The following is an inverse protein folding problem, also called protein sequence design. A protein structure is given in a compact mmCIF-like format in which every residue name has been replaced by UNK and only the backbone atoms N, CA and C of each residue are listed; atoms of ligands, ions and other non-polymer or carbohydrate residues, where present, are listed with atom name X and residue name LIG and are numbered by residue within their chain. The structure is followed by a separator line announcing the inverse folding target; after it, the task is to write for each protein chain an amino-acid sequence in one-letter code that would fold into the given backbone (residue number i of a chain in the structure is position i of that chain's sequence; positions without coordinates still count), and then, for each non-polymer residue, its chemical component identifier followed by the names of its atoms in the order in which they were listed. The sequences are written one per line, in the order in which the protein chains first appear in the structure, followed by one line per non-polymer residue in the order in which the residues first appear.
data_IF_223097095970
#
_entry.id   IF_223097095970
#
_cell.length_a   1.000
_cell.length_b   1.000
_cell.length_c   1.000
_cell.angle_alpha   90.00
_cell.angle_beta   90.00
_cell.angle_gamma   90.00
#
_symmetry.space_group_name_H-M   'P 1'
#
loop_
_entity.id
_entity.type
_entity.pdbx_description
1 polymer ?
#
# COMPACT_ATOMS: atom_id res chain seq x y z
N UNK A 1 20.71 8.45 -8.65
CA UNK A 1 19.94 6.80 -9.16
C UNK A 1 19.36 6.02 -8.33
N UNK A 2 18.47 5.55 -7.42
CA UNK A 2 18.39 4.64 -6.60
C UNK A 2 17.92 3.35 -7.01
N UNK A 3 18.55 2.31 -7.21
CA UNK A 3 18.90 0.87 -7.77
C UNK A 3 17.67 0.19 -6.34
N UNK A 4 16.34 0.15 -7.38
CA UNK A 4 15.56 -0.70 -6.60
C UNK A 4 15.82 -2.22 -6.54
N UNK A 5 16.35 -2.92 -5.56
CA UNK A 5 16.45 -4.33 -5.83
C UNK A 5 15.25 -5.24 -5.31
N UNK A 6 15.12 -6.61 -6.50
CA UNK A 6 14.14 -7.03 -6.51
C UNK A 6 14.70 -8.21 -5.58
N UNK A 7 14.09 -8.31 -4.33
CA UNK A 7 14.26 -9.27 -3.82
C UNK A 7 12.90 -10.73 -4.09
N UNK A 8 13.18 -12.09 -4.62
CA UNK A 8 11.85 -12.84 -5.18
C UNK A 8 12.54 -13.98 -3.67
N UNK A 9 11.44 -13.93 -3.07
CA UNK A 9 11.66 -14.83 -1.84
C UNK A 9 10.34 -16.00 -2.49
N UNK A 10 10.74 -17.47 -2.03
CA UNK A 10 9.98 -18.59 -2.80
C UNK A 10 8.88 -18.20 -1.25
N UNK A 11 8.22 -19.15 -1.29
CA UNK A 11 7.04 -19.43 0.11
C UNK A 11 8.26 -20.18 1.04
N UNK A 12 9.02 -20.94 0.47
CA UNK A 12 9.94 -21.73 2.21
C UNK A 12 10.38 -20.70 2.09
N UNK A 13 11.44 -19.93 2.09
CA UNK A 13 12.00 -18.77 2.05
C UNK A 13 11.11 -17.71 3.04
N UNK A 14 10.34 -17.62 3.04
CA UNK A 14 9.02 -17.07 3.89
C UNK A 14 8.53 -17.77 4.94
N UNK A 15 8.84 -18.98 4.86
CA UNK A 15 8.16 -19.86 6.16
C UNK A 15 9.37 -19.92 7.20
N UNK A 16 10.61 -19.81 6.23
CA UNK A 16 11.98 -19.99 7.11
C UNK A 16 12.37 -18.45 8.19
N UNK A 17 12.05 -17.66 7.41
CA UNK A 17 12.03 -16.00 7.77
C UNK A 17 11.19 -15.97 9.03
N UNK A 18 10.03 -15.98 9.09
CA UNK A 18 8.76 -16.74 9.62
C UNK A 18 9.29 -17.06 11.00
N UNK A 19 10.37 -18.18 10.99
CA UNK A 19 10.64 -19.10 12.02
C UNK A 19 11.89 -17.95 12.73
N UNK A 20 12.50 -17.75 12.10
CA UNK A 20 13.53 -17.00 12.21
C UNK A 20 13.61 -15.88 12.97
N UNK A 21 12.13 -15.08 12.61
CA UNK A 21 12.06 -14.01 13.28
C UNK A 21 10.94 -13.85 15.12
N UNK A 22 10.41 -15.17 14.91
CA UNK A 22 10.03 -15.78 15.62
C UNK A 22 10.41 -15.90 16.99
N UNK A 23 12.05 -16.35 16.70
CA UNK A 23 12.96 -16.43 17.55
C UNK A 23 13.48 -15.24 18.17
N UNK A 24 13.52 -14.09 16.75
CA UNK A 24 14.37 -12.90 17.62
C UNK A 24 13.36 -11.95 18.51
N UNK A 25 13.93 -11.27 19.04
CA UNK A 25 12.88 -10.46 20.53
C UNK A 25 13.00 -9.14 19.98
N UNK A 26 12.32 -8.97 17.93
CA UNK A 26 12.56 -7.82 17.66
C UNK A 26 10.87 -7.13 17.17
N UNK A 27 10.30 -6.69 18.32
CA UNK A 27 8.89 -6.54 18.67
C UNK A 27 8.68 -5.45 16.92
N UNK A 28 9.41 -4.52 16.36
CA UNK A 28 9.46 -3.93 15.22
C UNK A 28 9.33 -5.07 13.81
N UNK A 29 10.08 -6.26 13.83
CA UNK A 29 10.41 -6.94 12.78
C UNK A 29 9.96 -7.85 12.34
N UNK A 30 8.70 -8.57 13.68
CA UNK A 30 7.62 -9.18 14.25
C UNK A 30 6.44 -8.13 13.66
N UNK A 31 6.15 -7.17 13.83
CA UNK A 31 4.98 -6.60 13.16
C UNK A 31 5.10 -6.06 11.71
N UNK A 32 6.27 -6.44 10.99
CA UNK A 32 6.11 -6.26 9.72
C UNK A 32 5.66 -7.40 9.18
N UNK A 33 6.09 -8.39 9.44
CA UNK A 33 6.16 -9.61 9.23
C UNK A 33 4.85 -9.90 9.33
N UNK A 34 4.13 -9.82 10.27
CA UNK A 34 2.13 -10.06 10.36
C UNK A 34 2.21 -9.21 8.94
N UNK A 35 2.32 -7.63 9.11
CA UNK A 35 1.40 -6.92 7.48
C UNK A 35 1.81 -7.26 6.68
N UNK A 36 3.29 -7.70 6.33
CA UNK A 36 3.26 -8.04 4.86
C UNK A 36 3.40 -9.95 4.81
N UNK A 37 3.46 -10.21 5.29
CA UNK A 37 3.42 -11.74 5.19
C UNK A 37 2.05 -12.53 5.52
N UNK A 38 1.04 -12.37 6.83
CA UNK A 38 0.07 -12.53 7.28
C UNK A 38 -0.81 -12.01 6.97
N UNK A 39 -0.89 -10.68 6.62
CA UNK A 39 -2.09 -9.66 6.49
C UNK A 39 -2.69 -9.51 7.57
N UNK A 40 -2.65 -9.82 8.78
CA UNK A 40 -3.67 -9.96 10.21
C UNK A 40 -4.25 -8.81 9.90
N UNK A 41 -3.93 -8.16 10.43
CA UNK A 41 -4.32 -6.61 10.01
C UNK A 41 -4.32 -5.96 8.86
N UNK A 42 -5.64 -5.76 8.26
CA UNK A 42 -5.86 -5.45 6.43
C UNK A 42 -5.79 -4.03 6.90
N UNK A 43 -6.33 -3.35 7.45
CA UNK A 43 -6.65 -1.65 7.52
C UNK A 43 -5.11 -1.17 7.66
N UNK A 44 -3.94 -1.57 8.53
CA UNK A 44 -3.09 -0.85 8.33
C UNK A 44 -2.24 -1.72 7.24
N UNK A 45 -2.37 -3.29 6.98
CA UNK A 45 -1.94 -3.46 5.15
C UNK A 45 -2.42 -1.89 4.12
N UNK A 46 -3.95 -2.51 4.29
CA UNK A 46 -4.02 -1.54 3.31
C UNK A 46 -3.98 0.26 3.20
N UNK A 47 -3.25 0.84 3.92
CA UNK A 47 -2.94 2.07 4.91
C UNK A 47 -1.26 2.30 4.19
N UNK A 48 -0.96 1.22 4.35
CA UNK A 48 0.56 0.98 4.25
C UNK A 48 0.40 0.76 3.00
N UNK A 49 0.12 -0.03 2.70
CA UNK A 49 0.20 -0.08 0.37
C UNK A 49 -0.38 1.32 -0.19
N UNK A 50 -1.52 2.10 0.33
CA UNK A 50 -2.18 3.10 -0.58
C UNK A 50 -1.16 4.34 -0.13
N UNK A 51 -0.46 4.49 1.16
CA UNK A 51 1.01 5.36 1.08
C UNK A 51 2.30 5.19 0.38
N UNK A 52 2.42 4.09 -0.29
CA UNK A 52 3.54 3.57 -1.14
C UNK A 52 3.30 3.73 -2.60
N UNK A 53 1.52 3.66 -2.67
CA UNK A 53 1.20 3.90 -4.25
C UNK A 53 1.37 5.50 -4.35
N UNK A 54 0.75 6.42 -3.17
CA UNK A 54 1.00 7.96 -3.75
C UNK A 54 2.48 8.44 -3.58
N UNK A 55 3.45 7.83 -2.38
CA UNK A 55 4.59 7.85 -2.89
C UNK A 55 5.52 7.64 -3.77
N UNK A 56 4.87 6.47 -4.26
CA UNK A 56 5.43 6.03 -5.83
C UNK A 56 5.14 7.39 -7.12
N UNK A 57 3.81 7.75 -7.03
CA UNK A 57 3.31 8.72 -7.67
C UNK A 57 3.72 10.10 -7.77
N UNK A 58 3.98 10.20 -6.24
CA UNK A 58 4.05 11.99 -6.14
C UNK A 58 5.50 12.22 -5.81
N UNK A 59 6.57 11.12 -5.68
CA UNK A 59 7.76 11.05 -5.39
C UNK A 59 8.33 11.49 -4.10
N UNK A 60 7.43 12.00 -2.89
CA UNK A 60 7.31 12.14 -1.47
C UNK A 60 7.24 10.87 -0.64
N UNK A 61 7.85 11.15 0.21
CA UNK A 61 8.51 9.67 1.33
C UNK A 61 6.79 9.81 2.11
N UNK A 62 6.72 8.04 2.32
CA UNK A 62 5.29 8.38 3.05
C UNK A 62 5.01 8.43 4.51
N UNK A 63 6.12 9.36 5.03
CA UNK A 63 6.35 9.84 6.49
C UNK A 63 5.87 11.45 6.02
N UNK A 64 5.79 11.75 4.62
CA UNK A 64 6.03 14.05 4.67
C UNK A 64 4.45 13.90 4.33
N UNK A 65 3.55 12.88 4.26
CA UNK A 65 2.06 13.50 4.35
C UNK A 65 1.11 12.21 5.24
N UNK A 66 -0.23 12.65 5.27
CA UNK A 66 -1.04 12.00 6.48
C UNK A 66 -2.37 11.50 5.63
N UNK A 67 -3.89 10.97 6.36
CA UNK A 67 -4.43 11.20 6.16
C UNK A 67 -5.57 12.13 5.12
N UNK A 68 -5.19 13.07 5.94
CA UNK A 68 -5.74 14.46 5.21
C UNK A 68 -4.67 14.90 4.43
N UNK A 69 -3.80 14.66 4.09
CA UNK A 69 -3.19 15.42 2.82
C UNK A 69 -3.88 15.50 1.78
N UNK A 70 -3.67 16.61 0.85
CA UNK A 70 -4.57 17.04 -0.86
C UNK A 70 -3.85 16.08 -1.63
N UNK A 71 -4.26 15.54 -2.99
CA UNK A 71 -3.81 14.91 -3.27
C UNK A 71 -3.02 15.72 -4.44
N UNK A 72 -3.78 16.90 -4.79
CA UNK A 72 -3.24 17.60 -5.71
C UNK A 72 -2.12 19.35 -5.60
N UNK A 73 -3.07 19.54 -4.17
CA UNK A 73 -1.95 20.85 -3.13
C UNK A 73 -0.59 20.57 -3.03
N UNK A 74 -0.78 19.27 -1.70
CA UNK A 74 0.21 18.43 -0.92
C UNK A 74 1.14 17.46 -1.65
N UNK A 75 0.44 16.88 -2.46
CA UNK A 75 1.33 15.76 -3.16
C UNK A 75 1.27 15.39 -4.55
N UNK A 76 1.00 17.32 -5.37
CA UNK A 76 0.95 17.88 -6.64
C UNK A 76 0.45 16.20 -8.10
N UNK A 77 -0.55 15.55 -6.88
CA UNK A 77 -1.05 14.34 -7.77
C UNK A 77 -2.14 15.25 -8.81
N UNK A 78 -1.75 15.57 -9.99
CA UNK A 78 -2.97 15.64 -10.76
C UNK A 78 -3.66 14.83 -11.93
N UNK A 79 -4.65 14.80 -12.35
CA UNK A 79 -5.84 13.84 -12.99
C UNK A 79 -4.92 12.63 -14.09
N UNK A 80 -4.12 13.00 -14.39
CA UNK A 80 -3.55 11.58 -14.80
C UNK A 80 -2.20 10.89 -13.79
N UNK A 81 -1.84 11.44 -12.99
CA UNK A 81 -1.31 10.16 -11.80
C UNK A 81 -3.25 9.63 -11.11
N UNK A 82 -3.77 10.67 -10.95
CA UNK A 82 -5.07 9.89 -10.54
C UNK A 82 -5.68 8.71 -11.07
N UNK A 83 -5.63 8.76 -12.39
CA UNK A 83 -5.94 7.72 -13.74
C UNK A 83 -4.88 6.41 -13.28
N UNK A 84 -3.73 6.50 -13.01
CA UNK A 84 -2.90 5.35 -12.59
C UNK A 84 -2.73 4.81 -11.51
N UNK A 85 -3.44 5.81 -10.31
CA UNK A 85 -4.19 5.22 -8.91
C UNK A 85 -4.68 3.67 -9.21
N UNK A 86 -5.68 3.64 -10.25
CA UNK A 86 -6.18 2.47 -10.33
C UNK A 86 -5.83 0.79 -10.58
N UNK A 87 -4.59 1.07 -11.30
CA UNK A 87 -3.75 -0.16 -11.31
C UNK A 87 -3.38 -0.67 -10.20
N UNK A 88 -2.82 0.60 -9.39
CA UNK A 88 -1.89 0.12 -7.98
C UNK A 88 -2.98 -0.21 -7.00
N UNK A 89 -4.40 0.27 -6.64
CA UNK A 89 -5.27 -0.19 -5.89
C UNK A 89 -5.43 -1.04 -6.39
N UNK A 90 -6.45 -1.54 -7.41
CA UNK A 90 -6.23 -2.84 -8.03
C UNK A 90 -5.56 -4.07 -7.44
N UNK A 91 -4.41 -3.64 -7.29
CA UNK A 91 -3.25 -4.71 -7.09
C UNK A 91 -3.78 -4.71 -5.88
N UNK A 92 -3.86 -4.02 -4.99
CA UNK A 92 -4.26 -4.15 -3.34
C UNK A 92 -5.47 -5.06 -2.82
N UNK A 93 -6.33 -4.45 -4.02
CA UNK A 93 -7.68 -5.69 -3.92
C UNK A 93 -7.70 -6.54 -4.04
N UNK A 94 -6.67 -7.02 -5.10
CA UNK A 94 -6.84 -8.56 -5.68
C UNK A 94 -5.46 -9.25 -4.44
N UNK A 95 -4.61 -8.51 -4.44
CA UNK A 95 -3.69 -9.30 -2.43
C UNK A 95 -4.20 -9.64 -1.36
N UNK A 96 -5.59 -8.97 -1.78
CA UNK A 96 -6.87 -9.43 -0.22
C UNK A 96 -7.57 -10.31 -0.87
N UNK A 97 -7.28 -10.72 -2.26
CA UNK A 97 -8.65 -12.11 -2.52
C UNK A 97 -9.92 -11.36 -3.07
N UNK A 98 -9.84 -9.92 -2.85
CA UNK A 98 -11.56 -9.49 -3.41
C UNK A 98 -11.16 -9.21 -4.73
N UNK A 99 -12.93 -10.07 -5.51
CA UNK A 99 -13.10 -9.82 -6.81
C UNK A 99 -14.08 -8.46 -7.59
N UNK A 100 -13.84 -7.17 -6.29
CA UNK A 100 -14.53 -6.61 -6.73
C UNK A 100 -13.41 -5.83 -7.40
N UNK A 101 -13.95 -4.58 -8.07
CA UNK A 101 -13.04 -3.38 -9.08
C UNK A 101 -12.80 -2.28 -8.99
N UNK A 102 -12.07 -1.66 -9.21
CA UNK A 102 -11.41 0.25 -9.10
C UNK A 102 -11.82 0.56 -10.12
N UNK A 103 -12.85 1.31 -10.55
CA UNK A 103 -12.66 2.35 -12.02
C UNK A 103 -11.68 3.08 -11.74
N UNK A 104 -11.33 3.61 -13.07
CA UNK A 104 -10.71 5.14 -13.14
C UNK A 104 -11.47 6.10 -12.95
N UNK A 105 -12.90 6.30 -13.01
CA UNK A 105 -13.60 7.58 -12.49
C UNK A 105 -13.63 7.95 -11.14
N UNK A 106 -13.50 6.35 -10.23
CA UNK A 106 -13.31 6.56 -8.61
C UNK A 106 -12.41 7.41 -8.16
N UNK A 107 -11.26 6.77 -8.97
CA UNK A 107 -9.64 7.33 -8.97
C UNK A 107 -9.78 8.60 -8.93
N UNK A 108 -10.39 9.37 -9.88
CA UNK A 108 -10.20 10.70 -10.94
C UNK A 108 -11.09 11.62 -9.33
N UNK A 109 -12.20 10.54 -8.68
CA UNK A 109 -12.64 11.73 -7.79
C UNK A 109 -12.23 11.56 -6.45
N UNK A 110 -10.72 11.41 -6.07
CA UNK A 110 -10.65 11.07 -4.84
C UNK A 110 -9.86 12.23 -4.55
N UNK A 111 -9.72 13.24 -3.70
CA UNK A 111 -9.44 14.73 -3.21
C UNK A 111 -8.36 14.23 -2.54
N UNK A 112 -8.71 13.56 -1.21
CA UNK A 112 -7.40 13.18 -0.26
C UNK A 112 -7.12 11.78 0.09
N UNK A 113 -5.81 11.58 0.93
CA UNK A 113 -5.62 10.38 1.38
C UNK A 113 -6.25 9.37 1.93
N UNK A 114 -7.00 10.32 2.79
CA UNK A 114 -8.34 9.53 3.38
C UNK A 114 -9.43 8.78 2.33
N UNK A 115 -10.16 9.54 0.92
CA UNK A 115 -10.55 9.43 0.30
C UNK A 115 -9.73 7.79 -0.68
N UNK A 116 -8.71 7.84 -0.90
CA UNK A 116 -7.93 6.76 -1.29
C UNK A 116 -7.93 5.25 -0.29
N UNK A 117 -8.07 5.55 0.90
CA UNK A 117 -8.12 4.65 2.07
C UNK A 117 -9.66 4.11 1.97
N UNK A 118 -10.37 4.99 2.20
CA UNK A 118 -11.87 4.92 1.96
C UNK A 118 -12.48 3.81 0.46
N UNK A 119 -11.86 4.37 -0.54
CA UNK A 119 -12.02 3.50 -1.70
C UNK A 119 -11.53 2.53 -2.31
N UNK A 120 -9.98 2.00 -1.51
CA UNK A 120 -10.01 0.64 -1.38
C UNK A 120 -10.65 0.08 -0.30
N UNK A 121 -10.87 0.20 1.00
CA UNK A 121 -11.79 -0.33 1.68
C UNK A 121 -12.79 -0.80 1.43
N UNK A 122 -13.61 -0.34 0.70
CA UNK A 122 -14.86 -0.22 -0.20
C UNK A 122 -15.74 -1.73 -0.67
N UNK A 123 -13.79 -2.35 -1.29
CA UNK A 123 -13.50 -3.10 -2.40
C UNK A 123 -12.48 -4.38 -1.01
N UNK A 124 -12.81 -4.79 -0.29
CA UNK A 124 -12.79 -5.31 0.12
C UNK A 124 -14.12 -5.76 0.48
#
# INVERSE_FOLDING_TARGET
MNHKIYLSLTDNDIEVLKTLLSTSQSENLNLLLKLFIDKEDKDEYIRHKVYLSLSDLSGFEPDDFNDNSDLNLDLGLKQYHKKSLKNYFQRIVKDLKSVKIITVKECEALNDVNDCLKLVKSKI
#
